data_IF_483583548604
#
_entry.id   IF_483583548604
#
_cell.length_a   1.000
_cell.length_b   1.000
_cell.length_c   1.000
_cell.angle_alpha   90.00
_cell.angle_beta   90.00
_cell.angle_gamma   90.00
#
_symmetry.space_group_name_H-M   'P 1'
#
loop_
_entity.id
_entity.type
_entity.pdbx_description
1 polymer ?
#
# COMPACT_ATOMS: atom_id res chain seq x y z
N UNK A 1 -23.49 35.57 -8.36
CA UNK A 1 -23.15 34.59 -7.13
C UNK A 1 -22.04 33.74 -7.89
N UNK A 2 -20.87 33.71 -7.24
CA UNK A 2 -20.00 32.93 -8.14
C UNK A 2 -19.37 32.15 -7.16
N UNK A 3 -20.11 30.66 -7.73
CA UNK A 3 -20.05 29.26 -7.38
C UNK A 3 -18.10 29.02 -7.45
N UNK A 4 -17.26 29.37 -6.06
CA UNK A 4 -16.09 29.13 -6.44
C UNK A 4 -15.99 27.51 -5.88
N UNK A 5 -15.97 27.04 -7.13
CA UNK A 5 -15.55 25.97 -6.84
C UNK A 5 -14.03 25.73 -6.78
N UNK A 6 -13.47 25.64 -5.57
CA UNK A 6 -12.61 24.92 -5.06
C UNK A 6 -12.17 23.69 -6.02
N UNK A 7 -11.58 24.20 -6.96
CA UNK A 7 -10.54 22.64 -7.77
C UNK A 7 -9.65 22.51 -7.00
N UNK A 8 -9.62 21.42 -6.08
CA UNK A 8 -9.07 20.71 -5.07
C UNK A 8 -7.65 20.37 -6.30
N UNK A 9 -6.69 20.93 -6.25
CA UNK A 9 -5.82 20.02 -7.38
C UNK A 9 -5.38 18.70 -6.53
N UNK A 10 -5.21 17.62 -7.34
CA UNK A 10 -4.79 16.11 -7.13
C UNK A 10 -3.45 16.31 -6.74
N UNK A 11 -3.05 15.53 -5.97
CA UNK A 11 -1.79 14.95 -5.18
C UNK A 11 -1.71 13.84 -5.95
N UNK A 12 -0.24 13.99 -6.57
CA UNK A 12 0.81 13.52 -7.30
C UNK A 12 1.80 12.62 -7.10
N UNK A 13 1.90 11.60 -7.35
CA UNK A 13 3.47 11.12 -6.79
C UNK A 13 3.70 9.85 -7.97
N UNK A 14 5.03 9.64 -8.43
CA UNK A 14 5.55 9.06 -8.88
C UNK A 14 6.37 7.84 -9.07
N UNK A 15 6.25 6.51 -8.96
CA UNK A 15 7.17 5.48 -8.34
C UNK A 15 7.21 4.42 -9.84
N UNK A 16 8.37 3.62 -9.47
CA UNK A 16 8.96 2.70 -10.62
C UNK A 16 8.09 1.83 -10.63
N UNK A 17 7.78 1.04 -11.76
CA UNK A 17 6.16 0.34 -11.92
C UNK A 17 6.07 -1.32 -11.68
N UNK A 18 7.47 -1.83 -11.40
CA UNK A 18 8.35 -2.98 -11.27
C UNK A 18 8.42 -3.22 -9.43
N UNK A 19 8.83 -1.92 -9.32
CA UNK A 19 9.43 -2.06 -7.17
C UNK A 19 7.92 -2.01 -6.97
N UNK A 20 6.76 -1.08 -7.17
CA UNK A 20 5.45 -1.36 -6.94
C UNK A 20 4.62 -2.03 -6.72
N UNK A 21 4.43 -2.57 -8.34
CA UNK A 21 4.28 -3.70 -8.21
C UNK A 21 4.64 -5.37 -7.67
N UNK A 22 5.58 -5.32 -7.26
CA UNK A 22 6.88 -6.50 -6.16
C UNK A 22 6.40 -6.08 -4.94
N UNK A 23 6.10 -4.72 -4.38
CA UNK A 23 5.91 -4.24 -3.21
C UNK A 23 4.20 -4.62 -2.77
N UNK A 24 3.54 -4.66 -3.27
CA UNK A 24 2.07 -4.97 -3.62
C UNK A 24 2.03 -6.32 -3.45
N UNK A 25 2.62 -7.21 -4.85
CA UNK A 25 2.84 -8.52 -4.36
C UNK A 25 2.61 -9.14 -2.76
N UNK A 26 3.98 -8.33 -2.37
CA UNK A 26 3.99 -8.79 -1.11
C UNK A 26 3.96 -9.00 0.10
N UNK A 27 2.94 -7.39 0.43
CA UNK A 27 2.25 -7.34 1.44
C UNK A 27 1.23 -7.73 1.24
N UNK A 28 0.23 -8.70 -0.16
CA UNK A 28 -1.10 -9.10 -0.31
C UNK A 28 -0.69 -10.64 0.31
N UNK A 29 -0.11 -11.14 0.79
CA UNK A 29 0.36 -12.35 1.32
C UNK A 29 -0.28 -12.33 2.59
N UNK A 30 -0.29 -11.15 3.57
CA UNK A 30 -0.96 -10.99 4.65
C UNK A 30 -2.67 -10.57 4.74
N UNK A 31 -3.10 -10.02 3.35
CA UNK A 31 -3.92 -9.91 3.16
C UNK A 31 -4.90 -11.02 3.05
N UNK A 32 -5.88 -11.04 3.57
CA UNK A 32 -7.34 -12.54 3.84
C UNK A 32 -8.63 -12.23 3.72
N UNK A 33 -8.84 -12.78 3.67
CA UNK A 33 -10.65 -12.64 3.58
C UNK A 33 -11.29 -12.37 5.38
N UNK A 34 -11.70 -11.38 5.45
CA UNK A 34 -11.88 -10.78 6.87
C UNK A 34 -13.47 -9.69 7.35
N UNK A 35 -14.04 -10.17 8.03
CA UNK A 35 -15.42 -9.85 8.45
C UNK A 35 -15.10 -7.86 8.21
N UNK A 36 -13.59 -7.67 9.13
CA UNK A 36 -13.60 -6.20 9.01
C UNK A 36 -13.00 -5.84 7.30
N UNK A 37 -13.74 -5.22 6.28
CA UNK A 37 -13.13 -4.82 4.76
C UNK A 37 -11.63 -4.50 5.37
N UNK A 38 -11.47 -3.33 5.81
CA UNK A 38 -10.40 -3.11 5.92
C UNK A 38 -9.07 -3.34 5.64
N UNK A 39 -8.73 -4.48 6.76
CA UNK A 39 -7.98 -5.45 6.87
C UNK A 39 -7.90 -6.78 5.49
N UNK A 40 -8.62 -6.26 4.48
CA UNK A 40 -8.30 -6.97 3.16
C UNK A 40 -7.42 -5.70 2.14
N UNK A 41 -7.22 -4.44 2.53
CA UNK A 41 -6.91 -3.67 1.99
C UNK A 41 -5.42 -3.11 2.25
N UNK A 42 -4.90 -2.50 1.52
CA UNK A 42 -3.48 -2.20 1.94
C UNK A 42 -3.75 -0.60 2.13
N UNK A 43 -2.66 -0.20 2.98
CA UNK A 43 -2.71 1.20 3.21
C UNK A 43 -1.65 1.78 1.87
N UNK A 44 -1.22 3.24 1.87
CA UNK A 44 -0.28 3.91 1.12
C UNK A 44 0.03 5.00 1.55
N UNK A 45 1.51 5.44 1.49
CA UNK A 45 1.68 7.01 1.86
C UNK A 45 3.17 6.77 1.33
N UNK A 46 2.65 8.26 0.78
CA UNK A 46 4.02 8.83 0.47
C UNK A 46 4.39 9.96 0.99
N UNK A 47 5.72 10.09 1.51
CA UNK A 47 6.19 10.93 2.37
C UNK A 47 7.80 11.03 2.05
N UNK A 48 8.34 11.90 2.15
CA UNK A 48 10.02 12.31 1.96
C UNK A 48 10.36 11.44 0.93
N UNK A 49 9.70 11.57 -0.71
CA UNK A 49 10.51 10.59 -1.23
C UNK A 49 10.49 9.21 -1.35
N UNK A 50 9.41 8.64 -0.83
CA UNK A 50 8.84 7.22 -0.50
C UNK A 50 7.18 6.72 -0.71
N UNK A 51 7.23 5.52 -1.33
CA UNK A 51 6.19 5.01 -0.92
C UNK A 51 6.36 3.88 -0.17
N UNK A 52 5.44 4.33 0.99
CA UNK A 52 5.15 2.94 2.27
C UNK A 52 4.20 2.32 1.72
N UNK A 53 4.28 1.06 1.71
CA UNK A 53 2.62 0.51 1.64
C UNK A 53 2.46 -0.63 2.90
N UNK A 54 1.59 -0.44 3.44
CA UNK A 54 1.30 -1.17 4.69
C UNK A 54 0.03 -2.61 4.46
N UNK A 55 0.04 -3.71 4.94
CA UNK A 55 -1.07 -4.40 5.26
C UNK A 55 -0.95 -5.17 6.16
N UNK A 56 -2.37 -5.60 6.97
CA UNK A 56 -2.12 -6.33 8.57
C UNK A 56 -3.31 -6.87 8.13
N UNK A 57 -3.10 -8.47 8.98
CA UNK A 57 -4.13 -9.25 9.36
C UNK A 57 -4.52 -8.79 11.23
N UNK A 58 -3.92 -7.66 11.72
CA UNK A 58 -3.86 -7.68 12.84
C UNK A 58 -2.97 -7.95 14.37
N UNK A 59 -2.04 -9.83 13.55
CA UNK A 59 -1.58 -10.59 13.98
C UNK A 59 -0.04 -10.15 13.23
N UNK A 60 0.05 -10.03 11.96
CA UNK A 60 1.12 -9.67 11.14
C UNK A 60 0.72 -8.44 10.76
N UNK A 61 1.74 -7.71 10.74
CA UNK A 61 1.76 -6.32 9.93
C UNK A 61 3.09 -6.21 8.31
N UNK A 62 2.43 -6.55 7.27
CA UNK A 62 3.87 -6.41 6.24
C UNK A 62 4.37 -5.06 5.90
N UNK A 63 5.04 -4.22 5.81
CA UNK A 63 5.58 -2.70 5.39
C UNK A 63 7.15 -3.18 4.33
N UNK A 64 6.73 -2.26 3.44
CA UNK A 64 7.18 -2.41 1.74
C UNK A 64 7.51 -1.26 1.64
N UNK A 65 8.85 -1.03 1.20
CA UNK A 65 9.02 0.99 0.88
C UNK A 65 9.69 0.73 0.05
N UNK A 66 9.36 1.80 -0.88
CA UNK A 66 9.88 2.20 -2.03
C UNK A 66 10.16 3.61 -2.21
N UNK A 67 11.49 3.27 -3.64
CA UNK A 67 11.69 5.02 -3.68
C UNK A 67 10.35 5.67 -4.72
N UNK A 68 10.29 7.14 -4.43
CA UNK A 68 8.62 7.85 -5.15
C UNK A 68 9.59 8.90 -5.23
N UNK A 69 8.60 9.68 -5.75
CA UNK A 69 8.90 11.01 -6.20
C UNK A 69 7.50 12.25 -6.27
N UNK A 70 7.20 13.20 -5.41
CA UNK A 70 5.99 13.86 -5.91
C UNK A 70 5.47 14.56 -4.64
N UNK A 71 4.01 14.69 -4.37
CA UNK A 71 3.67 15.21 -3.39
C UNK A 71 3.59 14.16 -2.07
N UNK A 72 3.15 14.61 -0.95
CA UNK A 72 2.79 13.51 0.33
C UNK A 72 1.69 13.64 0.56
N UNK A 73 1.02 12.57 0.56
CA UNK A 73 -0.12 11.97 0.86
C UNK A 73 -0.35 10.31 1.21
N UNK A 74 -1.81 10.05 1.72
CA UNK A 74 -1.88 9.04 1.91
C UNK A 74 -3.37 8.39 1.67
N UNK A 75 -3.57 7.23 1.80
CA UNK A 75 -4.78 6.52 1.20
C UNK A 75 -5.09 5.12 1.62
N UNK A 76 -6.04 4.72 1.60
CA UNK A 76 -6.19 3.02 1.90
C UNK A 76 -6.68 2.63 0.29
N UNK A 77 -6.20 1.45 -0.41
CA UNK A 77 -7.16 1.02 -1.86
C UNK A 77 -8.00 0.34 -0.95
N UNK A 78 -9.32 0.64 -2.19
CA UNK A 78 -10.56 -0.08 -2.05
C UNK A 78 -10.35 -1.21 -2.79
N UNK A 79 -9.71 -2.01 -3.42
CA UNK A 79 -9.44 -3.04 -3.93
C UNK A 79 -8.01 -3.74 -4.27
N UNK A 80 -7.10 -3.53 -3.09
CA UNK A 80 -5.98 -3.96 -3.56
C UNK A 80 -5.41 -5.08 -4.45
N UNK A 81 -6.24 -6.33 -4.33
CA UNK A 81 -5.94 -7.59 -5.12
C UNK A 81 -6.07 -6.99 -6.82
N UNK A 82 -7.06 -6.19 -6.89
CA UNK A 82 -7.68 -6.19 -8.21
C UNK A 82 -6.27 -4.98 -8.73
N UNK A 83 -6.22 -3.96 -7.69
CA UNK A 83 -4.40 -3.29 -8.52
C UNK A 83 -3.12 -3.86 -8.18
N UNK A 84 -3.32 -4.90 -7.64
CA UNK A 84 -1.89 -5.72 -8.02
C UNK A 84 -2.06 -6.30 -9.37
N UNK A 85 -3.19 -6.92 -9.94
CA UNK A 85 -3.23 -7.26 -11.37
C UNK A 85 -3.39 -6.56 -12.30
N UNK A 86 -3.43 -5.56 -12.31
CA UNK A 86 -3.83 -4.25 -13.23
C UNK A 86 -2.33 -3.63 -13.35
N UNK A 87 -1.40 -3.78 -11.86
CA UNK A 87 0.47 -3.10 -12.11
C UNK A 87 0.96 -4.36 -12.93
N UNK A 88 0.63 -5.44 -12.52
CA UNK A 88 1.44 -6.02 -13.56
C UNK A 88 1.45 -6.11 -14.82
N UNK A 89 0.35 -5.41 -15.39
CA UNK A 89 0.39 -5.32 -16.88
C UNK A 89 1.22 -3.92 -17.55
N UNK A 90 1.36 -2.86 -16.34
CA UNK A 90 2.50 -1.85 -16.39
C UNK A 90 3.93 -1.98 -16.38
N UNK A 91 4.57 -0.66 -17.53
CA UNK A 91 5.79 -1.38 -17.62
C UNK A 91 6.50 0.30 -17.66
N UNK A 92 7.42 0.75 -16.72
CA UNK A 92 8.34 1.73 -16.67
C UNK A 92 7.39 2.67 -15.34
N UNK A 93 7.47 3.84 -15.24
CA UNK A 93 6.58 4.79 -14.75
C UNK A 93 5.31 4.99 -14.74
N UNK A 94 5.14 5.03 -13.57
CA UNK A 94 3.56 4.92 -12.46
C UNK A 94 3.83 5.97 -12.02
N UNK A 95 2.82 6.60 -12.23
CA UNK A 95 1.65 7.94 -11.94
C UNK A 95 0.90 7.85 -11.00
N UNK A 96 0.62 8.07 -9.56
CA UNK A 96 -0.44 8.05 -8.87
C UNK A 96 -1.14 9.55 -8.63
N UNK A 97 -2.20 9.71 -9.31
CA UNK A 97 -3.09 10.83 -8.85
C UNK A 97 -4.04 10.58 -8.11
N UNK A 98 -3.89 11.10 -6.88
CA UNK A 98 -5.48 11.42 -5.44
C UNK A 98 -5.88 12.26 -5.35
N UNK A 99 -7.00 12.23 -5.49
CA UNK A 99 -7.92 13.67 -4.93
C UNK A 99 -9.13 13.19 -4.30
N UNK A 100 -9.35 13.99 -2.98
CA UNK A 100 -10.36 13.71 -2.14
C UNK A 100 -11.59 13.97 -2.66
N UNK A 101 -12.45 13.37 -2.30
CA UNK A 101 -14.04 13.66 -2.59
C UNK A 101 -14.74 14.07 -1.22
N UNK A 102 -14.94 14.89 -0.96
CA UNK A 102 -15.38 16.03 -0.13
C UNK A 102 -17.32 15.91 -0.07
N UNK A 103 -17.48 15.10 -0.97
CA UNK A 103 -19.20 14.62 -0.37
C UNK A 103 -19.32 13.43 -0.02
N UNK A 104 -18.21 12.17 0.87
CA UNK A 104 -17.77 11.34 1.32
C UNK A 104 -17.50 11.34 2.53
N UNK A 105 -16.83 10.76 3.18
CA UNK A 105 -16.13 10.76 4.43
C UNK A 105 -14.65 11.70 4.22
N UNK A 106 -14.36 12.35 5.23
CA UNK A 106 -13.03 13.11 5.09
C UNK A 106 -11.77 12.09 5.07
N UNK A 107 -10.96 12.58 3.84
CA UNK A 107 -9.66 11.93 3.56
C UNK A 107 -10.34 10.70 2.64
N UNK A 108 -11.57 10.64 2.18
CA UNK A 108 -11.99 9.20 1.54
C UNK A 108 -11.71 9.90 0.08
N UNK A 109 -11.65 9.27 -1.46
CA UNK A 109 -11.12 9.92 -2.33
C UNK A 109 -10.85 9.00 -3.42
N UNK A 110 -10.25 8.73 -4.49
CA UNK A 110 -10.29 8.59 -5.80
C UNK A 110 -8.58 8.40 -6.25
N UNK A 111 -8.06 7.73 -5.93
CA UNK A 111 -6.47 7.42 -6.83
C UNK A 111 -6.85 6.86 -8.86
N UNK A 112 -6.04 7.65 -9.69
CA UNK A 112 -6.18 7.86 -10.80
C UNK A 112 -4.55 7.01 -11.27
N UNK A 113 -4.41 5.74 -11.71
CA UNK A 113 -3.44 5.19 -12.27
C UNK A 113 -2.62 5.49 -13.25
N UNK A 114 -1.99 6.06 -13.51
CA UNK A 114 -1.43 5.95 -14.99
C UNK A 114 0.19 5.83 -15.19
N UNK A 115 0.26 4.85 -16.27
CA UNK A 115 1.39 4.78 -17.23
C UNK A 115 1.68 4.44 -18.47
N UNK A 116 2.31 4.94 -19.11
CA UNK A 116 2.45 5.70 -20.70
C UNK A 116 0.79 5.99 -20.88
N UNK A 117 -0.30 4.96 -22.01
CA UNK A 117 -1.40 5.65 -22.48
C UNK A 117 -2.56 4.43 -21.63
N UNK A 118 -1.78 3.85 -20.58
CA UNK A 118 -2.68 3.07 -19.98
C UNK A 118 -3.01 3.82 -18.50
N UNK A 119 -4.15 3.94 -18.32
CA UNK A 119 -4.87 4.72 -17.03
C UNK A 119 -6.53 3.52 -16.42
N UNK A 120 -5.75 3.44 -15.44
CA UNK A 120 -6.93 3.18 -13.69
C UNK A 120 -7.43 3.94 -13.11
N UNK A 121 -8.63 3.90 -12.34
CA UNK A 121 -9.13 4.39 -11.26
C UNK A 121 -9.72 3.77 -10.49
N UNK A 122 -9.54 3.68 -9.07
CA UNK A 122 -9.65 3.35 -8.04
C UNK A 122 -10.19 4.24 -6.65
N UNK A 123 -11.43 3.46 -6.20
CA UNK A 123 -12.10 4.58 -5.16
C UNK A 123 -10.73 4.08 -4.12
N UNK A 124 -10.77 4.93 -3.08
CA UNK A 124 -10.01 5.02 -1.62
C UNK A 124 -10.51 5.26 -0.84
N UNK A 125 -10.48 4.99 0.90
CA UNK A 125 -10.58 5.29 2.47
C UNK A 125 -9.72 6.17 2.87
N UNK A 126 -10.30 6.36 3.79
CA UNK A 126 -9.16 7.62 4.50
C UNK A 126 -8.55 6.29 5.09
N UNK A 127 -6.87 7.21 5.54
CA UNK A 127 -5.94 6.35 6.49
C UNK A 127 -6.30 6.04 8.15
N UNK A 128 -7.12 7.40 8.34
CA UNK A 128 -7.87 7.03 9.76
C UNK A 128 -8.60 5.97 10.24
N UNK A 129 -8.86 4.87 9.49
CA UNK A 129 -9.47 3.62 9.22
C UNK A 129 -8.75 2.73 9.05
N UNK A 130 -7.39 3.05 9.32
CA UNK A 130 -6.12 2.24 9.40
C UNK A 130 -5.63 1.62 10.71
N UNK A 131 -5.38 0.32 11.17
CA UNK A 131 -4.85 0.08 12.55
C UNK A 131 -3.45 0.46 12.57
N UNK A 132 -3.57 1.13 13.50
CA UNK A 132 -1.62 2.03 14.12
C UNK A 132 -1.07 0.32 13.90
N UNK A 133 0.62 0.41 13.48
CA UNK A 133 1.46 -0.47 13.48
C UNK A 133 1.95 -0.04 15.08
N UNK A 134 1.44 -1.63 15.58
CA UNK A 134 2.44 -1.41 17.37
C UNK A 134 4.08 -1.36 17.37
N UNK A 135 4.04 -0.36 18.20
CA UNK A 135 5.67 -0.26 18.99
C UNK A 135 6.26 -1.72 19.24
N UNK A 136 7.30 -2.24 18.70
CA UNK A 136 8.06 -2.90 19.71
C UNK A 136 9.10 -2.66 20.22
N UNK A 137 9.02 -2.34 21.47
CA UNK A 137 10.19 -1.48 22.24
C UNK A 137 10.76 -3.04 22.64
N UNK A 138 11.61 -3.79 22.21
CA UNK A 138 12.66 -5.00 22.25
C UNK A 138 13.82 -4.48 22.92
N UNK A 139 14.01 -5.18 24.09
CA UNK A 139 15.72 -5.27 24.62
C UNK A 139 16.72 -5.31 23.86
N UNK A 140 16.52 -5.81 23.24
CA UNK A 140 17.42 -7.19 22.31
C UNK A 140 17.63 -7.58 20.97
N UNK A 141 18.35 -6.88 20.43
CA UNK A 141 18.23 -7.35 18.58
C UNK A 141 19.54 -7.98 18.54
N UNK A 142 19.18 -8.82 17.07
CA UNK A 142 20.33 -9.58 16.52
C UNK A 142 19.72 -9.05 14.75
N UNK A 143 20.72 -9.75 14.23
CA UNK A 143 21.01 -9.70 12.87
C UNK A 143 21.69 -10.79 12.24
N UNK A 144 20.81 -11.37 11.24
CA UNK A 144 21.02 -12.97 11.11
C UNK A 144 20.59 -12.98 9.35
N UNK A 145 21.85 -13.92 8.68
CA UNK A 145 21.72 -13.91 7.16
C UNK A 145 20.34 -14.40 6.36
N UNK A 146 19.45 -13.53 5.72
CA UNK A 146 18.37 -13.86 5.99
C UNK A 146 18.05 -15.32 5.04
N UNK A 147 19.06 -15.81 3.98
CA UNK A 147 19.29 -16.99 3.23
C UNK A 147 19.40 -18.54 4.48
N UNK A 148 20.04 -18.06 4.92
CA UNK A 148 20.45 -19.51 6.31
C UNK A 148 19.23 -19.35 7.21
N UNK A 149 18.41 -18.34 7.50
CA UNK A 149 17.47 -18.09 8.64
C UNK A 149 16.50 -18.45 7.37
N UNK A 150 16.86 -18.71 6.85
CA UNK A 150 15.34 -19.60 5.41
C UNK A 150 15.28 -20.64 5.93
N UNK A 151 16.77 -20.82 5.63
CA UNK A 151 17.15 -22.31 5.15
C UNK A 151 16.30 -23.30 6.05
N UNK A 152 17.29 -22.61 8.01
CA UNK A 152 17.09 -23.48 8.99
C UNK A 152 15.36 -23.67 9.22
N UNK A 153 14.83 -22.22 9.25
CA UNK A 153 13.10 -22.23 9.38
C UNK A 153 12.49 -23.29 8.37
N UNK A 154 12.99 -23.59 7.11
CA UNK A 154 12.40 -24.94 6.10
C UNK A 154 12.72 -25.92 6.47
N UNK A 155 14.22 -26.32 6.88
CA UNK A 155 14.76 -27.60 7.74
C UNK A 155 13.51 -28.17 9.08
N UNK A 156 12.64 -27.23 10.04
CA UNK A 156 12.10 -27.40 11.09
C UNK A 156 10.67 -27.29 11.03
N UNK A 157 9.91 -26.82 9.72
CA UNK A 157 8.80 -26.32 9.27
C UNK A 157 7.93 -27.39 9.38
N UNK A 158 8.55 -28.99 8.81
CA UNK A 158 7.68 -30.25 8.20
C UNK A 158 7.07 -30.89 9.77
N UNK A 159 7.71 -30.34 11.12
CA UNK A 159 7.47 -30.57 12.41
C UNK A 159 6.06 -29.68 12.86
N UNK A 160 6.25 -28.80 12.38
CA UNK A 160 5.17 -27.73 12.69
C UNK A 160 3.75 -27.97 11.99
N UNK A 161 3.98 -28.58 10.80
CA UNK A 161 2.75 -28.89 10.13
C UNK A 161 1.83 -30.03 10.58
N UNK A 162 0.91 -29.96 11.04
CA UNK A 162 -0.15 -30.78 11.82
C UNK A 162 -1.60 -30.34 11.19
#
# INVERSE_FOLDING_TARGET
MSDLELTVRPLRATVDTQAFSEALKNISLVLKKSDVPILEEASVRFSGGRCILTATDMTTWMIAEIPASGDDFSFIFSRTKKLELVCRRFDGSLTLEWTENTARHDGDGFVRLSCGSRTGEFDTWSTDLCPDIPKVDGDVSFSANAAELLERINRVAYATLK
#
